data_IF_000020961556
#
_entry.id   IF_000020961556
#
_cell.length_a   1.000
_cell.length_b   1.000
_cell.length_c   1.000
_cell.angle_alpha   90.00
_cell.angle_beta   90.00
_cell.angle_gamma   90.00
#
_symmetry.space_group_name_H-M   'P 1'
#
loop_
_entity.id
_entity.type
_entity.pdbx_description
1 polymer ?
#
# COMPACT_ATOMS: atom_id res chain seq x y z
N UNK A 1 11.70 10.49 -34.25
CA UNK A 1 12.82 9.65 -33.88
C UNK A 1 12.84 9.76 -31.96
N UNK A 2 12.89 10.72 -31.89
CA UNK A 2 13.08 10.98 -30.20
C UNK A 2 11.78 10.74 -29.18
N UNK A 3 10.64 10.39 -29.71
CA UNK A 3 9.52 10.28 -28.98
C UNK A 3 9.49 8.90 -28.78
N UNK A 4 10.05 7.97 -30.01
CA UNK A 4 9.99 6.38 -30.11
C UNK A 4 11.25 5.93 -29.29
N UNK A 5 12.31 6.49 -28.88
CA UNK A 5 13.30 6.57 -27.84
C UNK A 5 12.92 6.87 -26.51
N UNK A 6 12.59 7.56 -26.11
CA UNK A 6 11.80 7.67 -24.86
C UNK A 6 10.74 6.72 -24.60
N UNK A 7 9.54 6.49 -25.16
CA UNK A 7 8.78 4.90 -24.77
C UNK A 7 9.94 4.29 -24.53
N UNK A 8 10.43 3.86 -25.27
CA UNK A 8 11.15 2.33 -25.72
C UNK A 8 12.33 2.54 -24.13
N UNK A 9 12.74 3.50 -23.64
CA UNK A 9 13.33 3.44 -22.48
C UNK A 9 12.36 3.45 -20.94
N UNK A 10 11.19 3.34 -21.13
CA UNK A 10 9.80 3.75 -20.43
C UNK A 10 9.97 1.74 -20.67
N UNK A 11 9.98 1.29 -21.45
CA UNK A 11 9.79 -0.22 -21.53
C UNK A 11 10.95 -0.94 -21.13
N UNK A 12 12.11 -0.47 -21.42
CA UNK A 12 13.25 -0.91 -20.75
C UNK A 12 13.61 -1.02 -19.03
N UNK A 13 12.72 0.19 -18.54
CA UNK A 13 13.11 0.50 -17.58
C UNK A 13 12.02 -0.55 -16.79
N UNK A 14 10.53 -1.05 -17.47
CA UNK A 14 9.67 -2.00 -17.16
C UNK A 14 10.30 -3.29 -17.26
N UNK A 15 11.30 -3.58 -18.50
CA UNK A 15 11.20 -4.76 -18.25
C UNK A 15 13.27 -5.66 -17.58
N UNK A 16 13.90 -4.06 -17.05
CA UNK A 16 15.13 -4.78 -16.06
C UNK A 16 14.41 -4.75 -15.07
N UNK A 17 12.92 -4.55 -14.40
CA UNK A 17 12.09 -4.66 -13.17
C UNK A 17 11.41 -6.13 -13.52
N UNK A 18 11.13 -7.26 -14.07
CA UNK A 18 10.72 -8.41 -14.19
C UNK A 18 11.62 -9.09 -13.76
N UNK A 19 12.31 -9.38 -12.46
CA UNK A 19 12.71 -10.08 -11.73
C UNK A 19 11.82 -9.87 -10.86
N UNK A 20 10.49 -10.85 -9.74
CA UNK A 20 9.05 -10.57 -9.05
C UNK A 20 9.03 -8.82 -8.88
N UNK A 21 7.90 -8.30 -9.28
CA UNK A 21 7.68 -6.60 -8.76
C UNK A 21 7.40 -6.85 -7.34
N UNK A 22 8.24 -7.07 -7.05
CA UNK A 22 8.34 -6.61 -5.27
C UNK A 22 8.94 -5.29 -4.75
N UNK A 23 8.08 -4.08 -4.85
CA UNK A 23 9.11 -3.18 -4.86
C UNK A 23 9.53 -2.42 -6.26
N UNK A 24 8.77 -2.29 -6.81
CA UNK A 24 8.73 -0.87 -7.60
C UNK A 24 7.62 0.27 -6.95
N UNK A 25 7.86 0.50 -5.88
CA UNK A 25 6.55 1.33 -5.78
C UNK A 25 5.95 2.04 -6.84
N UNK A 26 4.56 1.72 -6.31
CA UNK A 26 3.63 2.18 -7.50
C UNK A 26 3.14 3.27 -6.69
N UNK A 27 3.60 4.16 -6.77
CA UNK A 27 3.11 6.01 -6.12
C UNK A 27 1.33 6.12 -7.07
N UNK A 28 0.99 4.72 -7.61
CA UNK A 28 -0.33 4.80 -7.59
C UNK A 28 -0.74 5.27 -5.93
N UNK A 29 -0.97 6.40 -5.25
CA UNK A 29 -2.08 6.71 -4.59
C UNK A 29 -2.52 5.31 -3.85
N UNK A 30 -2.29 4.66 -2.93
CA UNK A 30 -2.93 3.88 -2.84
C UNK A 30 -4.47 3.99 -1.76
N UNK A 31 -5.62 4.14 -2.71
CA UNK A 31 -6.73 4.68 -2.16
C UNK A 31 -6.98 3.82 -0.90
N UNK A 32 -7.41 4.66 0.11
CA UNK A 32 -7.79 4.17 1.19
C UNK A 32 -9.33 3.06 1.02
N UNK A 33 -9.24 1.78 1.59
CA UNK A 33 -9.87 0.68 1.68
C UNK A 33 -11.41 1.33 1.98
N UNK A 34 -12.30 1.27 1.29
CA UNK A 34 -13.44 1.86 2.00
C UNK A 34 -14.43 0.62 2.80
N UNK A 35 -14.91 1.36 4.19
CA UNK A 35 -15.63 0.21 4.81
C UNK A 35 -16.72 -0.41 4.42
N UNK A 36 -16.31 -2.19 3.82
CA UNK A 36 -17.01 -2.60 3.26
C UNK A 36 -18.61 -3.14 4.36
N UNK A 37 -18.57 -3.22 5.54
CA UNK A 37 -19.48 -3.23 6.35
C UNK A 37 -20.39 -2.05 6.22
N UNK A 38 -20.10 -0.67 6.80
CA UNK A 38 -20.39 0.36 6.01
C UNK A 38 -21.17 0.75 5.40
N UNK A 39 -20.31 0.39 4.17
CA UNK A 39 -20.70 0.40 2.77
C UNK A 39 -22.19 -0.84 2.54
N UNK A 40 -21.63 -1.95 2.89
CA UNK A 40 -23.23 -2.58 2.75
C UNK A 40 -24.05 -2.40 3.81
N UNK A 41 -24.31 -1.99 4.69
CA UNK A 41 -25.50 -0.91 5.48
C UNK A 41 -26.01 0.57 4.57
N UNK A 42 -25.21 0.77 4.13
CA UNK A 42 -25.94 1.59 3.21
C UNK A 42 -26.79 1.70 2.30
N UNK A 43 -26.23 0.76 1.35
CA UNK A 43 -26.66 -0.09 0.20
C UNK A 43 -28.50 -0.75 0.72
N UNK A 44 -27.98 -2.08 1.57
CA UNK A 44 -29.09 -2.27 2.25
C UNK A 44 -30.40 -1.41 3.04
N UNK A 45 -30.47 -0.31 3.08
CA UNK A 45 -31.17 0.61 3.54
C UNK A 45 -31.13 1.74 2.62
N UNK A 46 -30.64 1.76 1.40
CA UNK A 46 -30.83 2.87 -0.07
C UNK A 46 -30.50 4.51 0.66
N UNK A 47 -29.46 4.37 1.40
CA UNK A 47 -28.71 5.50 1.05
C UNK A 47 -28.19 5.84 0.09
N UNK A 48 -27.95 7.39 -0.36
CA UNK A 48 -26.99 8.17 -1.34
C UNK A 48 -26.00 8.59 -1.03
N UNK A 49 -24.95 7.70 -1.82
CA UNK A 49 -23.20 7.84 -1.04
C UNK A 49 -22.42 7.62 -2.15
N UNK A 50 -21.34 8.50 -2.14
CA UNK A 50 -20.00 7.83 -2.97
C UNK A 50 -18.93 7.99 -2.18
N UNK A 51 -17.88 7.07 -2.71
CA UNK A 51 -16.58 6.62 -2.26
C UNK A 51 -15.37 8.11 -2.72
N UNK A 52 -14.94 8.57 -2.27
CA UNK A 52 -13.95 9.79 -2.12
C UNK A 52 -12.75 9.54 -1.74
N UNK A 53 -11.33 9.35 -2.68
CA UNK A 53 -10.26 9.10 -2.24
C UNK A 53 -10.41 7.55 -0.92
N UNK A 54 -11.38 6.71 -1.42
CA UNK A 54 -11.65 5.71 -0.52
C UNK A 54 -12.26 6.16 0.87
N UNK A 55 -12.62 7.21 1.17
CA UNK A 55 -13.82 7.38 2.58
C UNK A 55 -15.01 7.90 1.93
N UNK A 56 -16.31 6.87 2.59
CA UNK A 56 -17.70 7.31 2.43
C UNK A 56 -18.16 8.47 2.57
N UNK A 57 -18.83 9.07 1.70
CA UNK A 57 -19.39 10.33 2.21
C UNK A 57 -21.00 10.21 1.45
N UNK A 58 -21.65 10.91 2.34
CA UNK A 58 -22.96 10.95 1.93
C UNK A 58 -22.95 11.70 1.07
N UNK A 59 -24.42 11.98 -0.25
CA UNK A 59 -24.03 12.74 -1.53
C UNK A 59 -25.56 14.04 -0.76
N UNK A 60 -26.21 14.14 -0.10
CA UNK A 60 -27.15 14.64 0.29
C UNK A 60 -27.15 14.64 2.24
N UNK A 61 -25.75 15.40 2.82
CA UNK A 61 -25.87 15.28 3.93
C UNK A 61 -26.67 16.05 5.11
N UNK A 62 -28.27 16.08 4.98
CA UNK A 62 -28.86 16.85 5.63
C UNK A 62 -28.55 15.99 7.02
N UNK A 63 -29.13 16.73 7.99
CA UNK A 63 -29.15 16.44 9.85
C UNK A 63 -29.66 15.23 9.83
N UNK A 64 -30.88 15.71 9.66
CA UNK A 64 -31.73 13.77 9.42
C UNK A 64 -31.15 12.76 8.86
N UNK A 65 -30.88 12.60 7.65
CA UNK A 65 -30.37 11.76 7.06
C UNK A 65 -28.72 11.22 7.79
N UNK A 66 -27.74 12.54 7.96
CA UNK A 66 -26.76 12.32 9.17
C UNK A 66 -27.02 11.03 10.37
N UNK A 67 -27.99 11.67 11.09
CA UNK A 67 -28.77 10.81 12.23
C UNK A 67 -29.27 10.00 12.18
N UNK A 68 -29.77 9.57 10.77
CA UNK A 68 -30.80 8.46 10.38
C UNK A 68 -29.54 7.36 10.01
N UNK A 69 -28.28 7.58 9.39
CA UNK A 69 -27.13 6.79 9.62
C UNK A 69 -26.47 6.24 10.05
N UNK A 70 -26.16 7.38 11.51
CA UNK A 70 -25.48 7.31 12.85
C UNK A 70 -26.42 6.33 13.66
N UNK A 71 -27.31 6.37 13.97
CA UNK A 71 -28.60 5.24 14.49
C UNK A 71 -28.20 4.22 14.15
N UNK A 72 -28.55 3.97 12.57
CA UNK A 72 -28.86 2.78 12.20
C UNK A 72 -27.54 1.94 12.02
N UNK A 73 -26.44 2.65 11.89
CA UNK A 73 -24.94 2.10 12.45
C UNK A 73 -24.44 1.48 13.77
N UNK A 74 -24.89 2.32 14.43
CA UNK A 74 -24.93 2.20 15.90
C UNK A 74 -26.18 0.69 16.56
N UNK A 75 -27.21 0.69 15.80
CA UNK A 75 -28.72 -0.23 15.78
C UNK A 75 -27.76 -1.61 15.23
N UNK A 76 -27.02 -2.03 14.33
CA UNK A 76 -26.79 -2.65 13.29
C UNK A 76 -25.06 -2.97 13.89
N UNK A 77 -24.48 -2.79 14.36
CA UNK A 77 -23.22 -2.90 14.65
C UNK A 77 -23.08 -3.33 16.41
N UNK A 78 -23.88 -2.69 17.06
CA UNK A 78 -23.82 -3.09 18.66
C UNK A 78 -24.79 -3.59 18.98
N UNK A 79 -25.56 -4.15 18.30
CA UNK A 79 -26.63 -5.34 18.57
C UNK A 79 -27.02 -6.44 17.30
N UNK A 80 -26.68 -6.76 16.22
CA UNK A 80 -26.78 -7.89 15.35
C UNK A 80 -26.07 -8.61 15.82
N UNK A 81 -26.49 -9.80 16.34
CA UNK A 81 -25.88 -11.41 15.72
C UNK A 81 -25.96 -11.99 14.66
N UNK A 82 -26.80 -11.11 13.73
CA UNK A 82 -26.80 -11.76 12.03
C UNK A 82 -26.08 -11.19 11.35
N UNK A 83 -25.32 -10.22 11.33
CA UNK A 83 -23.83 -9.84 10.05
C UNK A 83 -22.48 -11.00 10.45
N UNK A 84 -22.64 -11.87 10.00
CA UNK A 84 -21.87 -13.12 9.97
C UNK A 84 -20.80 -12.82 10.35
N UNK A 85 -20.34 -13.50 11.45
CA UNK A 85 -18.70 -13.25 11.64
C UNK A 85 -18.03 -12.67 12.82
N UNK A 86 -18.78 -11.15 13.15
CA UNK A 86 -17.62 -10.72 14.17
C UNK A 86 -18.93 -10.17 15.07
N UNK A 87 -18.83 -10.86 16.37
CA UNK A 87 -20.05 -10.61 17.06
C UNK A 87 -20.00 -9.79 18.43
N UNK A 88 -18.24 -8.98 18.04
CA UNK A 88 -18.05 -7.50 19.14
C UNK A 88 -16.87 -7.07 18.52
N UNK A 89 -16.97 -5.82 18.88
CA UNK A 89 -15.30 -4.61 18.64
C UNK A 89 -14.70 -5.05 20.07
N UNK A 90 -13.23 -4.70 19.69
CA UNK A 90 -13.01 -4.44 18.53
C UNK A 90 -13.11 -6.14 17.51
N UNK A 91 -12.55 -5.67 16.32
CA UNK A 91 -13.24 -7.07 15.20
C UNK A 91 -11.45 -7.22 15.18
N UNK A 92 -11.66 -8.54 15.07
CA UNK A 92 -10.30 -9.51 14.64
C UNK A 92 -9.50 -8.61 13.62
N UNK A 93 -8.16 -8.30 13.60
CA UNK A 93 -7.00 -8.01 12.42
C UNK A 93 -7.37 -8.76 11.14
N UNK A 94 -7.93 -7.67 10.31
CA UNK A 94 -7.72 -8.05 8.70
C UNK A 94 -6.83 -7.37 7.84
N UNK A 95 -6.04 -8.72 7.15
CA UNK A 95 -4.62 -8.34 6.37
C UNK A 95 -4.93 -7.30 5.58
N UNK A 96 -4.31 -6.21 5.40
CA UNK A 96 -4.20 -4.98 4.14
C UNK A 96 -3.42 -5.60 3.10
N UNK A 97 -3.07 -6.51 2.37
CA UNK A 97 -2.52 -7.61 1.51
C UNK A 97 -1.60 -6.46 0.44
N UNK A 98 -2.71 -5.26 0.05
CA UNK A 98 -2.39 -4.60 -1.15
C UNK A 98 -1.67 -3.47 -0.53
N UNK A 99 -0.71 -3.33 0.98
CA UNK A 99 -0.32 -2.30 2.05
C UNK A 99 1.34 -3.29 2.08
N UNK A 100 1.16 -3.75 1.94
CA UNK A 100 2.25 -5.12 2.27
C UNK A 100 3.35 -4.57 1.52
N UNK A 101 4.74 -4.23 2.20
CA UNK A 101 5.81 -3.86 1.54
C UNK A 101 6.97 -4.62 1.59
N UNK A 102 8.04 -5.55 0.69
CA UNK A 102 8.89 -6.11 0.85
C UNK A 102 10.12 -5.72 0.22
N UNK A 103 11.35 -5.80 0.49
CA UNK A 103 12.68 -5.48 0.00
C UNK A 103 13.91 -6.20 0.61
N UNK A 104 14.61 -5.79 -0.45
CA UNK A 104 16.33 -6.24 0.08
C UNK A 104 16.83 -4.76 0.35
N UNK A 105 17.89 -4.55 1.32
CA UNK A 105 18.51 -3.38 1.03
C UNK A 105 19.66 -3.88 0.20
N UNK A 106 19.81 -4.74 -0.55
CA UNK A 106 21.38 -5.11 -1.25
C UNK A 106 21.22 -5.18 -2.42
N UNK A 107 19.76 -5.83 -2.94
CA UNK A 107 19.23 -5.70 -4.19
C UNK A 107 18.54 -3.97 -4.20
N UNK A 108 18.41 -3.16 -3.94
CA UNK A 108 18.02 -2.05 -3.54
C UNK A 108 18.96 -0.95 -4.21
N UNK A 109 19.65 -1.09 -3.63
CA UNK A 109 21.18 -0.44 -3.52
C UNK A 109 22.21 -0.83 -4.76
N UNK A 110 21.77 -2.04 -5.38
CA UNK A 110 22.61 -2.59 -6.50
C UNK A 110 21.58 -2.40 -7.59
N UNK A 111 20.33 -2.19 -7.63
CA UNK A 111 19.28 -1.33 -8.60
C UNK A 111 19.72 -0.23 -8.66
N UNK A 112 19.64 0.72 -7.64
CA UNK A 112 19.91 2.46 -7.66
C UNK A 112 21.28 2.59 -8.35
N UNK A 113 22.42 2.06 -7.77
CA UNK A 113 23.89 1.91 -9.71
C UNK A 113 23.80 1.17 -10.37
N UNK A 114 22.89 0.69 -10.59
CA UNK A 114 22.97 0.56 -12.20
C UNK A 114 22.02 1.58 -13.08
N UNK A 115 20.96 1.84 -11.98
CA UNK A 115 20.05 2.57 -13.09
C UNK A 115 20.76 4.06 -13.15
N UNK A 116 21.55 4.59 -11.57
CA UNK A 116 23.10 5.59 -11.78
C UNK A 116 23.80 5.55 -13.19
N UNK A 117 24.59 4.51 -13.28
CA UNK A 117 24.98 3.97 -14.66
C UNK A 117 24.99 4.13 -15.93
N UNK A 118 23.47 3.63 -16.06
CA UNK A 118 22.86 3.80 -17.35
C UNK A 118 22.69 4.92 -17.59
N UNK A 119 21.49 5.45 -16.32
CA UNK A 119 21.50 7.34 -16.57
C UNK A 119 23.10 8.07 -16.84
N UNK A 120 24.17 8.06 -16.29
CA UNK A 120 24.53 8.91 -17.20
C UNK A 120 25.39 8.13 -17.72
N UNK A 121 25.54 7.24 -18.57
CA UNK A 121 25.59 6.48 -19.92
C UNK A 121 25.08 7.56 -21.33
N UNK A 122 24.18 7.07 -20.40
CA UNK A 122 22.41 7.89 -21.63
C UNK A 122 23.22 9.38 -22.11
N UNK A 123 23.33 10.14 -20.56
CA UNK A 123 23.41 11.90 -20.39
C UNK A 123 24.87 12.07 -21.19
N UNK A 124 25.97 10.96 -21.22
CA UNK A 124 27.03 11.55 -21.42
C UNK A 124 27.29 11.63 -23.11
N UNK A 125 25.90 10.56 -23.64
CA UNK A 125 25.79 10.43 -24.91
C UNK A 125 25.21 9.78 -25.36
N UNK A 126 23.95 10.69 -25.61
CA UNK A 126 22.25 9.90 -25.73
C UNK A 126 21.88 9.54 -26.83
N UNK A 127 23.00 9.34 -28.00
CA UNK A 127 23.03 7.90 -29.63
C UNK A 127 23.48 6.61 -29.16
N UNK A 128 23.53 6.33 -27.46
CA UNK A 128 24.33 5.07 -27.22
C UNK A 128 22.60 4.05 -27.68
N UNK A 129 23.06 3.03 -28.05
CA UNK A 129 21.92 2.05 -28.75
C UNK A 129 21.44 1.51 -27.38
N UNK A 130 20.39 1.03 -27.33
CA UNK A 130 19.78 0.47 -26.25
C UNK A 130 20.45 -0.62 -25.31
N UNK A 131 20.86 -1.43 -26.30
CA UNK A 131 21.91 -2.92 -25.74
C UNK A 131 22.63 -1.95 -24.92
N UNK A 132 23.41 -1.12 -25.43
CA UNK A 132 24.70 -0.77 -24.81
C UNK A 132 24.40 0.19 -23.38
N UNK A 133 22.88 0.24 -22.99
CA UNK A 133 22.37 0.99 -22.07
C UNK A 133 22.42 0.15 -20.70
N UNK A 134 21.73 -1.02 -21.45
CA UNK A 134 21.50 -1.90 -21.09
C UNK A 134 22.43 -2.92 -20.31
N UNK A 135 23.49 -3.02 -20.93
CA UNK A 135 24.73 -3.76 -20.68
C UNK A 135 25.51 -2.92 -19.41
N UNK A 136 25.31 -1.38 -19.88
CA UNK A 136 25.96 -0.64 -18.66
C UNK A 136 25.20 -0.53 -17.53
N UNK A 137 24.07 -1.09 -17.35
CA UNK A 137 23.05 -1.32 -16.06
C UNK A 137 22.99 -2.57 -15.72
N UNK A 138 23.36 -3.69 -16.45
CA UNK A 138 23.84 -4.96 -15.50
C UNK A 138 25.06 -5.03 -15.48
N UNK A 139 26.22 -4.47 -15.71
CA UNK A 139 27.44 -4.47 -15.41
C UNK A 139 27.67 -3.38 -14.02
N UNK A 140 26.61 -2.26 -13.77
CA UNK A 140 26.40 -1.37 -12.88
C UNK A 140 25.98 -2.04 -11.25
N UNK A 141 24.55 -2.99 -11.76
CA UNK A 141 23.77 -3.92 -10.85
C UNK A 141 25.27 -5.35 -10.64
N UNK A 142 25.66 -5.99 -11.26
CA UNK A 142 26.86 -7.47 -10.93
C UNK A 142 27.59 -6.68 -9.89
N UNK A 143 28.24 -5.36 -10.27
CA UNK A 143 29.54 -4.80 -10.31
C UNK A 143 29.18 -4.19 -7.91
N UNK A 144 27.78 -3.52 -8.62
CA UNK A 144 27.81 -3.58 -7.00
C UNK A 144 27.16 -4.31 -6.24
N UNK A 145 26.28 -5.94 -6.47
CA UNK A 145 25.82 -6.68 -5.69
C UNK A 145 26.88 -7.56 -5.70
N UNK A 146 28.05 -8.23 -6.36
CA UNK A 146 29.49 -9.28 -5.80
C UNK A 146 30.35 -8.08 -5.55
N UNK A 147 30.88 -6.85 -5.65
CA UNK A 147 31.82 -6.48 -4.50
C UNK A 147 31.69 -6.01 -3.60
N UNK A 148 30.47 -5.39 -3.10
CA UNK A 148 29.92 -5.25 -1.98
C UNK A 148 29.22 -7.01 -1.10
N UNK A 149 30.43 -8.29 -1.66
CA UNK A 149 29.72 -9.72 -1.06
C UNK A 149 29.70 -9.31 0.68
N UNK A 150 30.30 -8.96 0.87
CA UNK A 150 30.46 -8.93 2.53
C UNK A 150 29.40 -7.96 3.03
N UNK A 151 29.04 -7.44 2.24
CA UNK A 151 27.44 -6.56 2.95
C UNK A 151 26.27 -7.21 3.01
N UNK A 152 25.55 -7.57 4.50
CA UNK A 152 24.44 -8.89 4.04
C UNK A 152 23.84 -8.17 3.79
N UNK A 153 22.92 -9.02 3.48
CA UNK A 153 21.55 -9.21 2.43
C UNK A 153 20.24 -9.25 3.49
N UNK A 154 19.92 -7.55 4.13
CA UNK A 154 18.83 -7.53 4.88
C UNK A 154 17.41 -7.42 4.08
N UNK A 155 17.12 -8.20 4.82
CA UNK A 155 15.84 -8.26 3.74
C UNK A 155 14.29 -7.38 4.86
N UNK A 156 13.78 -6.61 4.70
CA UNK A 156 12.89 -5.78 5.65
C UNK A 156 11.18 -6.42 4.77
N UNK A 157 10.52 -6.35 5.30
CA UNK A 157 8.97 -6.95 5.33
C UNK A 157 8.12 -6.04 6.50
N UNK A 158 7.68 -5.52 6.04
CA UNK A 158 6.11 -4.18 6.76
C UNK A 158 4.85 -5.01 6.16
N UNK A 159 3.92 -5.58 6.88
CA UNK A 159 2.64 -6.04 6.93
C UNK A 159 2.05 -4.93 7.69
N UNK A 160 0.97 -4.41 6.98
CA UNK A 160 -0.31 -3.64 7.71
C UNK A 160 -1.72 -4.71 8.06
N UNK A 161 -2.52 -4.39 8.85
CA UNK A 161 -3.26 -4.72 9.64
C UNK A 161 -4.57 -3.95 10.19
N UNK A 162 -5.56 -3.82 9.96
CA UNK A 162 -6.61 -2.98 10.62
C UNK A 162 -7.68 -4.16 11.44
N UNK A 163 -8.24 -2.97 12.32
CA UNK A 163 -9.22 -3.65 13.05
C UNK A 163 -9.90 -2.03 13.42
N UNK A 164 -11.78 -2.87 13.82
CA UNK A 164 -12.57 -1.95 14.18
C UNK A 164 -12.60 -2.06 15.21
N UNK A 165 -12.59 -0.56 16.06
CA UNK A 165 -12.89 -0.66 17.78
C UNK A 165 -14.54 -0.27 17.65
N UNK A 166 -14.68 0.33 16.55
CA UNK A 166 -16.44 0.87 16.66
C UNK A 166 -17.11 1.49 15.24
N UNK A 167 -18.26 1.04 15.30
CA UNK A 167 -19.48 1.43 14.41
C UNK A 167 -18.80 2.63 13.73
N UNK A 168 -17.71 3.52 13.85
CA UNK A 168 -17.53 4.92 13.36
C UNK A 168 -19.12 5.56 13.61
N UNK A 169 -18.93 6.95 12.34
CA UNK A 169 -19.79 7.62 12.24
C UNK A 169 -20.16 8.84 11.71
N UNK A 170 -20.94 9.06 10.89
CA UNK A 170 -20.73 10.22 9.81
C UNK A 170 -21.35 11.69 10.48
N UNK A 171 -20.27 12.67 9.87
CA UNK A 171 -19.66 13.82 10.43
C UNK A 171 -21.12 15.16 10.12
N UNK A 172 -21.20 15.87 10.61
CA UNK A 172 -22.29 17.30 9.64
C UNK A 172 -21.99 17.57 8.02
N UNK A 173 -21.14 16.57 7.61
CA UNK A 173 -21.26 16.80 6.29
C UNK A 173 -21.08 15.60 5.54
N UNK A 174 -21.66 14.76 6.47
CA UNK A 174 -21.70 13.28 5.57
C UNK A 174 -20.74 12.67 5.37
N UNK A 175 -19.28 13.28 5.59
CA UNK A 175 -17.91 12.47 5.33
C UNK A 175 -18.01 11.17 6.61
N UNK A 176 -17.91 10.04 6.13
CA UNK A 176 -17.68 8.88 7.87
C UNK A 176 -16.27 9.23 8.03
N UNK A 177 -16.61 9.23 9.39
CA UNK A 177 -15.24 9.06 10.64
C UNK A 177 -15.39 7.21 10.97
N UNK A 178 -14.30 6.51 10.29
CA UNK A 178 -14.22 5.80 11.31
C UNK A 178 -13.53 5.50 12.68
N UNK A 179 -14.02 4.36 13.30
CA UNK A 179 -13.17 4.05 14.88
C UNK A 179 -12.07 2.94 14.29
N UNK A 180 -11.02 2.78 13.68
CA UNK A 180 -9.93 2.05 13.56
C UNK A 180 -8.90 2.45 14.20
N UNK A 181 -7.61 0.74 14.46
CA UNK A 181 -7.08 0.58 14.52
C UNK A 181 -6.17 -0.32 13.67
N UNK A 182 -4.82 0.84 13.41
CA UNK A 182 -3.91 -0.18 12.51
C UNK A 182 -2.73 -1.08 13.18
N UNK A 183 -2.20 -1.48 12.72
CA UNK A 183 -1.20 -2.55 13.25
C UNK A 183 0.01 -2.38 11.93
N UNK A 184 0.97 -1.95 12.36
CA UNK A 184 2.30 -2.61 11.51
C UNK A 184 2.94 -3.68 12.13
N UNK A 185 3.30 -4.67 11.37
CA UNK A 185 4.27 -5.39 11.87
C UNK A 185 5.43 -5.57 10.68
N UNK A 186 6.17 -5.25 11.58
CA UNK A 186 7.74 -4.78 10.90
C UNK A 186 8.65 -5.62 11.42
N UNK A 187 9.18 -6.73 10.02
CA UNK A 187 10.50 -7.52 10.08
C UNK A 187 11.77 -7.41 9.38
N UNK A 188 12.65 -7.62 10.40
CA UNK A 188 14.32 -7.44 9.56
C UNK A 188 15.08 -9.10 9.84
N UNK A 189 15.56 -9.18 8.30
CA UNK A 189 15.70 -10.68 8.53
C UNK A 189 16.77 -10.82 7.12
N UNK A 190 17.71 -11.96 7.55
CA UNK A 190 18.43 -11.98 6.13
C UNK A 190 17.85 -13.38 5.57
N UNK A 191 16.44 -13.96 6.08
CA UNK A 191 15.83 -15.05 5.07
C UNK A 191 15.07 -14.65 3.89
N UNK A 192 15.22 -14.45 2.65
CA UNK A 192 14.11 -13.97 1.82
C UNK A 192 12.91 -14.20 1.59
N UNK A 193 12.77 -15.58 2.76
CA UNK A 193 11.21 -15.61 3.11
C UNK A 193 10.33 -15.24 3.98
N UNK A 194 11.10 -14.42 4.96
CA UNK A 194 10.38 -13.32 6.03
C UNK A 194 10.38 -14.15 7.27
N UNK A 195 11.49 -15.08 6.99
CA UNK A 195 11.18 -15.71 8.43
C UNK A 195 12.67 -15.61 9.01
N UNK A 196 12.08 -15.77 10.32
CA UNK A 196 13.55 -15.33 11.38
C UNK A 196 13.44 -14.10 11.75
N UNK A 197 14.78 -13.41 12.41
CA UNK A 197 15.56 -12.04 12.60
C UNK A 197 14.67 -11.46 13.53
N UNK A 198 14.59 -10.09 13.33
CA UNK A 198 14.45 -9.08 14.44
C UNK A 198 12.73 -8.63 13.86
N UNK A 199 11.65 -8.85 14.96
CA UNK A 199 10.15 -8.40 14.56
C UNK A 199 9.35 -7.55 15.80
N UNK A 200 8.81 -6.35 15.49
CA UNK A 200 8.59 -5.29 15.77
C UNK A 200 7.09 -5.32 15.72
N UNK A 201 6.49 -4.48 16.42
CA UNK A 201 4.92 -4.54 16.14
C UNK A 201 4.41 -2.84 16.72
N UNK A 202 3.65 -2.02 15.85
CA UNK A 202 3.19 -0.69 16.23
C UNK A 202 2.02 -0.78 16.13
N UNK A 203 1.01 -0.07 16.81
CA UNK A 203 -0.28 -0.50 16.47
C UNK A 203 -0.72 1.14 16.78
N UNK A 204 -2.00 1.68 15.90
CA UNK A 204 -2.29 3.38 16.03
C UNK A 204 -3.61 3.31 15.81
N UNK A 205 -4.23 4.02 16.14
CA UNK A 205 -5.50 4.52 16.05
C UNK A 205 -5.45 5.11 15.10
N UNK A 206 -6.82 4.92 14.36
CA UNK A 206 -7.27 6.21 12.90
C UNK A 206 -8.62 5.82 12.52
N UNK A 207 -8.85 7.43 11.75
CA UNK A 207 -9.99 7.28 11.80
C UNK A 207 -10.37 7.03 10.01
N UNK A 208 -9.08 6.54 9.68
CA UNK A 208 -9.35 5.91 8.11
C UNK A 208 -8.44 5.18 8.15
N UNK A 209 -8.44 4.39 6.98
CA UNK A 209 -8.39 2.74 7.05
C UNK A 209 -6.87 3.28 5.51
N UNK A 210 -5.82 4.06 6.09
CA UNK A 210 -4.90 4.70 4.98
C UNK A 210 -3.18 4.42 6.19
N UNK A 211 -2.35 3.10 5.75
CA UNK A 211 -1.71 2.82 6.78
C UNK A 211 -0.31 4.19 6.85
N UNK A 212 0.30 4.22 7.37
CA UNK A 212 1.64 5.10 7.75
C UNK A 212 2.93 4.40 7.32
N UNK A 213 3.98 5.16 6.58
CA UNK A 213 5.70 4.83 6.29
C UNK A 213 6.75 4.85 7.79
#
# INVERSE_FOLDING_TARGET
MKKITILFLVICLCLVFSVPVSATADSGKVVSIPNERVVKVLQDNNFDFTIVDGNIKLNQPTPAVVTKANNLLNSQFQQAPSYSAFTSYPTPWTHMKNHDRGGSQKFDAATKTAFGAAFLAWARNITLSWQEVVGIAVAGYGVYYFANSHVEDLYTFIKYYYREWGPGRFDHNGTFIGDYELLKEMRVTKNSDGTDGSFGTDARRSTILDPWF
#
